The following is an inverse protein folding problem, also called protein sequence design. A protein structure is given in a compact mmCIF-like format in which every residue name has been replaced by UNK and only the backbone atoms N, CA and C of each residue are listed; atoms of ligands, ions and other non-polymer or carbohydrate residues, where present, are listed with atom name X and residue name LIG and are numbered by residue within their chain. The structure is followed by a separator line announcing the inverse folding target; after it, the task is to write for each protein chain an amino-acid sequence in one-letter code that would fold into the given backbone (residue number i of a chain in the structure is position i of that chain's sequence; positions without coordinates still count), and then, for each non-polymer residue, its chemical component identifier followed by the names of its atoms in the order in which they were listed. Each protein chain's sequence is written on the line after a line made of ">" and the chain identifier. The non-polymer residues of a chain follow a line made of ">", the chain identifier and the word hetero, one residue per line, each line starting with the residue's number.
data_IF_402441938022
#
_entry.id   IF_402441938022
#
_cell.length_a   1.000
_cell.length_b   1.000
_cell.length_c   1.000
_cell.angle_alpha   90.00
_cell.angle_beta   90.00
_cell.angle_gamma   90.00
#
_symmetry.space_group_name_H-M   'P 1'
#
loop_
_entity.id
_entity.type
_entity.pdbx_description
1 polymer ?
#
# COMPACT_ATOMS: atom_id res chain seq x y z
N UNK A 1 -19.92 7.74 -20.43
CA UNK A 1 -20.01 6.67 -20.49
C UNK A 1 -19.71 6.08 -18.73
N UNK A 2 -20.62 5.54 -18.12
CA UNK A 2 -20.42 5.08 -16.72
C UNK A 2 -19.46 3.93 -16.90
N UNK A 3 -18.15 4.54 -16.37
CA UNK A 3 -16.85 3.34 -15.95
C UNK A 3 -17.04 2.79 -15.00
N UNK A 4 -17.42 1.34 -15.14
CA UNK A 4 -17.87 0.49 -13.71
C UNK A 4 -16.75 -0.10 -13.64
N UNK A 5 -16.46 0.22 -12.12
CA UNK A 5 -14.99 -0.92 -11.73
C UNK A 5 -15.55 -2.22 -11.65
N UNK A 6 -14.90 -3.28 -12.63
CA UNK A 6 -15.08 -4.93 -12.04
C UNK A 6 -14.88 -4.89 -10.70
N UNK A 7 -15.33 -5.75 -9.76
CA UNK A 7 -15.01 -6.27 -8.26
C UNK A 7 -13.92 -7.08 -8.37
N UNK A 8 -13.75 -7.47 -9.43
CA UNK A 8 -12.46 -8.55 -9.34
C UNK A 8 -11.08 -7.78 -9.10
N UNK A 9 -11.19 -6.66 -9.70
CA UNK A 9 -10.06 -5.72 -9.82
C UNK A 9 -9.88 -4.59 -8.18
N UNK A 10 -10.67 -4.88 -7.74
CA UNK A 10 -10.91 -3.98 -6.47
C UNK A 10 -10.31 -5.14 -5.29
N UNK A 11 -11.10 -6.36 -5.42
CA UNK A 11 -10.33 -7.89 -4.96
C UNK A 11 -8.85 -8.43 -4.95
N UNK A 12 -8.33 -7.81 -6.33
CA UNK A 12 -7.14 -8.22 -6.58
C UNK A 12 -6.49 -6.72 -5.89
N UNK A 13 -7.00 -5.28 -5.81
CA UNK A 13 -6.27 -5.08 -5.24
C UNK A 13 -6.19 -4.87 -3.78
N UNK A 14 -7.10 -5.95 -3.00
CA UNK A 14 -7.43 -5.96 -1.96
C UNK A 14 -6.19 -7.58 -1.68
N UNK A 15 -6.04 -8.24 -1.97
CA UNK A 15 -5.17 -9.32 -2.07
C UNK A 15 -3.60 -8.65 -2.01
N UNK A 16 -3.62 -7.99 -2.87
CA UNK A 16 -2.40 -7.06 -3.18
C UNK A 16 -1.92 -6.31 -1.84
N UNK A 17 -2.73 -5.51 -1.65
CA UNK A 17 -2.44 -5.10 0.06
C UNK A 17 -1.80 -5.76 1.53
N UNK A 18 -2.95 -6.71 1.64
CA UNK A 18 -2.82 -8.04 2.53
C UNK A 18 -0.85 -8.61 2.32
N UNK A 19 -1.01 -9.06 0.74
CA UNK A 19 -0.04 -9.86 0.61
C UNK A 19 1.14 -8.66 0.32
N UNK A 20 1.19 -7.26 0.49
CA UNK A 20 1.92 -6.07 0.91
C UNK A 20 2.75 -6.24 2.44
N UNK A 21 1.12 -6.22 3.20
CA UNK A 21 1.22 -6.19 5.08
C UNK A 21 1.94 -7.70 5.14
N UNK A 22 1.63 -8.52 4.72
CA UNK A 22 2.47 -10.13 4.98
C UNK A 22 3.82 -10.40 5.17
N UNK A 23 4.00 -9.83 3.45
CA UNK A 23 5.75 -9.53 3.23
C UNK A 23 6.36 -8.41 3.62
N UNK A 24 6.12 -7.42 4.19
CA UNK A 24 7.09 -6.58 4.82
C UNK A 24 7.68 -6.98 5.96
N UNK A 25 7.24 -7.61 6.73
CA UNK A 25 8.01 -8.28 7.95
C UNK A 25 9.67 -8.52 7.16
N UNK A 26 9.11 -9.66 6.01
CA UNK A 26 9.95 -10.84 5.91
C UNK A 26 11.13 -10.40 4.82
N UNK A 27 10.29 -8.77 4.11
CA UNK A 27 11.82 -8.08 3.73
C UNK A 27 12.45 -7.60 4.33
N UNK A 28 11.91 -6.51 5.39
CA UNK A 28 12.80 -6.02 6.56
C UNK A 28 14.05 -6.49 7.54
N UNK A 29 13.52 -7.78 7.15
CA UNK A 29 14.77 -9.31 8.22
C UNK A 29 15.40 -9.58 7.47
N UNK A 30 15.25 -9.95 5.95
CA UNK A 30 15.90 -10.93 5.30
C UNK A 30 16.33 -9.82 4.07
N UNK A 31 16.15 -8.48 4.06
CA UNK A 31 16.30 -8.39 2.41
C UNK A 31 17.28 -6.87 2.80
N UNK A 32 16.70 -6.04 4.06
CA UNK A 32 17.18 -4.99 4.47
C UNK A 32 17.40 -5.37 5.94
N UNK A 33 19.16 -5.18 6.43
CA UNK A 33 19.44 -5.29 7.91
C UNK A 33 18.48 -4.67 8.96
N UNK A 34 17.57 -4.14 8.69
CA UNK A 34 16.70 -3.30 9.21
C UNK A 34 16.60 -3.34 10.67
N UNK A 35 16.64 -4.78 11.29
CA UNK A 35 17.18 -4.66 12.91
C UNK A 35 18.06 -4.38 13.58
N UNK A 36 19.39 -4.40 12.93
CA UNK A 36 20.55 -3.79 12.63
C UNK A 36 20.85 -2.45 12.53
N UNK A 37 20.35 -1.57 12.05
CA UNK A 37 19.90 -0.36 11.06
C UNK A 37 19.22 0.36 12.22
N UNK A 38 18.12 -0.18 12.75
CA UNK A 38 17.15 0.57 13.71
C UNK A 38 17.40 0.93 14.92
N UNK A 39 18.88 -0.57 15.71
CA UNK A 39 19.49 -0.67 16.87
C UNK A 39 20.86 0.86 16.94
N UNK A 40 20.76 1.13 15.76
CA UNK A 40 21.76 2.40 15.58
C UNK A 40 21.12 3.87 16.46
N UNK A 41 19.79 3.96 16.33
CA UNK A 41 19.20 4.99 16.97
C UNK A 41 19.02 4.72 18.27
N UNK A 42 18.60 6.40 18.69
CA UNK A 42 17.90 6.30 20.33
C UNK A 42 16.74 5.13 20.42
N UNK A 43 16.86 5.14 21.68
CA UNK A 43 15.48 3.91 22.21
C UNK A 43 14.34 4.52 21.73
N UNK A 44 13.50 5.83 21.72
CA UNK A 44 12.18 6.24 21.76
C UNK A 44 12.36 6.56 20.10
N UNK A 45 13.18 6.73 19.18
CA UNK A 45 13.35 6.37 18.11
C UNK A 45 12.92 5.22 17.36
N UNK A 46 14.10 4.20 18.09
CA UNK A 46 13.19 2.78 17.91
C UNK A 46 11.71 2.34 17.60
N UNK A 47 11.35 2.71 18.59
CA UNK A 47 9.94 2.20 19.01
C UNK A 47 8.94 3.75 18.30
N UNK A 48 9.00 3.99 17.77
CA UNK A 48 8.61 5.20 16.77
C UNK A 48 8.47 4.82 15.74
N UNK A 49 9.33 3.97 14.89
CA UNK A 49 9.84 3.27 14.01
C UNK A 49 8.76 1.90 13.69
N UNK A 50 9.29 0.91 14.89
CA UNK A 50 8.35 -0.14 15.12
C UNK A 50 6.85 0.26 14.81
N UNK A 51 6.57 1.67 15.53
CA UNK A 51 4.58 1.66 15.70
C UNK A 51 4.47 1.87 14.53
N UNK A 52 5.27 2.61 13.34
CA UNK A 52 4.57 3.23 12.65
C UNK A 52 4.77 2.38 11.55
N UNK A 53 5.46 1.05 11.52
CA UNK A 53 5.73 -0.08 10.99
C UNK A 53 4.55 -1.13 10.82
N UNK A 54 4.48 -1.00 12.32
CA UNK A 54 2.76 -1.58 12.76
C UNK A 54 1.61 -1.16 12.48
N UNK A 55 1.51 0.12 12.48
CA UNK A 55 0.49 0.86 11.83
C UNK A 55 0.13 0.81 10.37
N UNK A 56 1.20 0.98 9.69
CA UNK A 56 1.13 0.44 7.95
C UNK A 56 0.88 -0.81 7.67
N UNK A 57 1.64 -1.33 8.58
CA UNK A 57 1.19 -3.09 7.91
C UNK A 57 -0.56 -3.45 8.54
N UNK A 58 -0.90 -2.71 9.53
CA UNK A 58 -2.36 -2.98 9.99
C UNK A 58 -3.40 -2.29 9.09
N UNK A 59 -3.01 -0.79 8.64
CA UNK A 59 -3.80 -0.66 7.78
C UNK A 59 -3.65 -1.22 6.21
N UNK A 60 -2.60 -1.57 6.10
CA UNK A 60 -3.26 -2.59 4.45
C UNK A 60 -3.84 -3.52 4.78
N UNK A 61 -3.26 -4.07 5.92
CA UNK A 61 -4.68 -5.47 6.10
C UNK A 61 -5.79 -4.88 6.03
N UNK A 62 -5.85 -4.26 6.36
CA UNK A 62 -7.38 -3.78 6.95
C UNK A 62 -8.07 -3.34 5.43
N UNK A 63 -7.64 -2.55 4.97
CA UNK A 63 -8.05 -1.69 3.15
C UNK A 63 -7.85 -3.00 2.69
N UNK A 64 -7.11 -3.90 3.14
CA UNK A 64 -7.38 -5.28 2.14
C UNK A 64 -8.26 -6.35 2.38
N UNK A 65 -8.60 -6.36 3.54
CA UNK A 65 -9.93 -7.00 3.86
C UNK A 65 -11.00 -6.59 3.61
N UNK A 66 -11.07 -5.19 3.62
CA UNK A 66 -12.89 -4.32 3.21
C UNK A 66 -12.68 -4.69 1.71
N UNK A 67 -11.63 -4.13 0.88
CA UNK A 67 -11.61 -4.75 -0.76
C UNK A 67 -11.89 -6.07 -1.23
N UNK A 68 -11.69 -7.17 -0.53
CA UNK A 68 -11.73 -8.52 -0.54
C UNK A 68 -13.54 -8.69 0.05
N UNK A 69 -13.91 -8.49 1.13
CA UNK A 69 -15.05 -9.07 1.84
C UNK A 69 -16.34 -7.93 0.89
N UNK A 70 -15.91 -6.68 0.96
CA UNK A 70 -17.23 -5.63 0.72
C UNK A 70 -17.39 -4.35 -0.93
N UNK A 71 -16.09 -5.35 -1.44
CA UNK A 71 -15.95 -4.64 -2.82
C UNK A 71 -16.91 -3.33 -3.50
N UNK A 72 -18.42 -4.13 -3.55
CA UNK A 72 -19.31 -3.70 -4.02
C UNK A 72 -19.56 -2.23 -2.74
N UNK A 73 -19.52 -1.87 -1.96
CA UNK A 73 -19.70 -0.68 -0.93
C UNK A 73 -18.68 -0.10 -1.20
N UNK A 74 -17.08 -0.41 -1.71
CA UNK A 74 -16.12 0.61 -2.05
C UNK A 74 -16.90 1.51 -3.51
N UNK A 75 -18.02 0.96 -4.07
CA UNK A 75 -18.08 1.93 -5.26
C UNK A 75 -19.70 2.38 -5.21
N UNK A 76 -20.50 2.02 -4.26
CA UNK A 76 -22.00 2.18 -3.82
C UNK A 76 -22.54 3.79 -4.38
N UNK A 77 -21.61 4.86 -4.64
CA UNK A 77 -21.49 6.02 -4.56
C UNK A 77 -22.35 6.87 -3.26
N UNK A 78 -22.20 6.44 -1.89
CA UNK A 78 -21.93 6.56 -0.58
C UNK A 78 -21.17 7.81 -0.26
N UNK A 79 -21.39 8.37 0.74
CA UNK A 79 -20.30 9.25 1.02
C UNK A 79 -19.45 8.84 1.97
N UNK A 80 -19.84 7.86 2.76
CA UNK A 80 -18.61 7.00 3.17
C UNK A 80 -18.06 5.92 2.45
N UNK A 81 -17.84 5.63 0.87
CA UNK A 81 -17.52 4.70 0.31
C UNK A 81 -16.37 6.06 -0.48
N UNK A 82 -17.18 7.11 -0.92
CA UNK A 82 -16.01 8.15 -1.41
C UNK A 82 -14.91 8.44 -0.17
N UNK A 83 -15.30 8.98 1.25
CA UNK A 83 -14.16 8.96 1.92
C UNK A 83 -13.52 8.29 2.48
N UNK A 84 -13.97 6.88 2.07
CA UNK A 84 -12.61 5.49 2.22
C UNK A 84 -12.38 5.53 1.00
N UNK A 85 -12.05 5.22 -0.30
CA UNK A 85 -11.36 5.62 -1.29
C UNK A 85 -10.81 6.43 -1.40
N UNK A 86 -10.98 8.06 -1.19
CA UNK A 86 -10.53 8.70 -1.21
C UNK A 86 -9.09 8.54 0.18
N UNK A 87 -9.28 8.21 1.14
CA UNK A 87 -8.44 7.56 2.08
C UNK A 87 -7.13 6.80 1.71
N UNK A 88 -8.00 5.54 0.95
CA UNK A 88 -7.04 5.07 0.84
C UNK A 88 -6.30 5.44 -0.55
N UNK A 89 -7.17 5.38 -1.60
CA UNK A 89 -6.21 6.83 -2.79
C UNK A 89 -5.33 7.55 -2.27
N UNK A 90 -5.49 8.44 -1.67
CA UNK A 90 -4.61 9.37 -1.30
C UNK A 90 -3.39 8.60 -0.03
N UNK A 91 -3.31 7.52 0.38
CA UNK A 91 -2.27 6.59 1.07
C UNK A 91 -1.76 6.23 -0.07
N UNK A 92 -2.14 5.56 -0.97
CA UNK A 92 -0.80 5.08 -1.67
C UNK A 92 -0.36 6.09 -2.74
N UNK A 93 -1.04 7.11 -3.15
CA UNK A 93 -0.10 8.22 -3.83
C UNK A 93 0.35 8.59 -3.39
N UNK A 94 0.10 8.97 -1.60
CA UNK A 94 1.38 9.74 -0.69
C UNK A 94 2.63 8.69 -1.00
N UNK A 95 2.54 7.20 -0.82
CA UNK A 95 3.58 6.19 -0.90
C UNK A 95 4.42 6.39 -2.31
N UNK A 96 3.74 6.16 -3.36
CA UNK A 96 4.34 6.27 -4.41
C UNK A 96 4.88 7.39 -4.86
N UNK A 97 4.02 8.83 -4.55
CA UNK A 97 4.84 10.09 -4.73
C UNK A 97 6.39 9.94 -3.92
N UNK A 98 5.95 9.89 -2.53
CA UNK A 98 7.22 9.61 -1.34
C UNK A 98 8.20 8.74 -2.25
N UNK A 99 8.10 7.73 -3.12
CA UNK A 99 9.07 7.01 -3.66
C UNK A 99 9.71 7.56 -4.26
N UNK A 100 9.03 8.58 -5.59
CA UNK A 100 9.63 9.35 -6.54
C UNK A 100 10.82 10.82 -5.75
N UNK A 101 10.26 10.96 -4.86
CA UNK A 101 10.82 12.68 -4.47
C UNK A 101 11.99 12.04 -3.53
N UNK A 102 12.11 10.64 -2.85
CA UNK A 102 13.10 10.85 -1.46
C UNK A 102 13.87 9.62 -1.96
N UNK A 103 13.74 8.42 -2.42
CA UNK A 103 14.05 7.20 -2.39
C UNK A 103 15.03 7.24 -3.28
N UNK A 104 16.91 7.13 -3.23
CA UNK A 104 17.60 6.94 -4.15
C UNK A 104 17.33 5.03 -4.07
N UNK A 105 16.85 4.90 -5.02
CA UNK A 105 16.54 3.69 -5.73
C UNK A 105 18.19 2.84 -5.93
N UNK A 106 19.14 3.32 -6.38
CA UNK A 106 20.08 2.74 -6.58
C UNK A 106 20.85 2.00 -5.82
N UNK A 107 20.68 2.17 -4.78
CA UNK A 107 21.30 1.68 -3.68
C UNK A 107 20.83 0.13 -2.47
N UNK A 108 19.88 0.05 -3.75
CA UNK A 108 19.13 -1.59 -3.27
C UNK A 108 20.00 -2.68 -3.72
N UNK A 109 20.50 -4.33 -3.09
CA UNK A 109 21.25 -4.71 -3.18
C UNK A 109 21.19 -5.62 -4.27
N UNK A 110 22.45 -5.78 -5.31
CA UNK A 110 21.62 -6.45 -6.77
C UNK A 110 21.85 -7.36 -6.95
N UNK A 111 21.28 -8.35 -5.88
CA UNK A 111 20.81 -9.43 -6.33
C UNK A 111 19.39 -9.60 -7.06
N UNK A 112 19.49 -10.65 -8.22
CA UNK A 112 18.43 -10.64 -8.88
C UNK A 112 17.22 -10.41 -8.80
N UNK A 113 17.07 -11.32 -7.09
CA UNK A 113 16.00 -11.96 -6.77
C UNK A 113 15.01 -10.16 -5.77
N UNK A 114 15.88 -9.26 -5.21
CA UNK A 114 15.75 -8.27 -4.96
C UNK A 114 14.93 -7.01 -6.00
N UNK A 115 15.88 -7.27 -6.91
CA UNK A 115 15.61 -6.13 -8.52
C UNK A 115 14.70 -6.73 -8.69
N UNK A 116 13.97 -7.86 -9.08
CA UNK A 116 12.35 -8.58 -9.29
C UNK A 116 11.24 -8.11 -8.11
N UNK A 117 12.01 -8.05 -6.89
CA UNK A 117 10.81 -7.92 -5.78
C UNK A 117 10.44 -6.23 -5.71
N UNK A 118 11.61 -5.56 -6.14
CA UNK A 118 11.83 -3.82 -6.13
C UNK A 118 10.64 -3.60 -7.03
N UNK A 119 10.86 -4.02 -8.61
CA UNK A 119 9.80 -3.55 -9.87
C UNK A 119 8.45 -4.30 -9.43
N UNK A 120 8.04 -5.50 -8.78
CA UNK A 120 6.79 -6.05 -8.74
C UNK A 120 5.84 -5.23 -7.13
N UNK A 121 7.12 -4.67 -6.06
CA UNK A 121 6.32 -4.26 -5.22
C UNK A 121 6.30 -2.41 -5.88
N UNK A 122 6.67 -1.99 -6.70
CA UNK A 122 6.38 -0.51 -7.07
C UNK A 122 5.44 -0.81 -7.98
N UNK A 123 5.08 -1.69 -8.95
CA UNK A 123 4.01 -2.03 -9.72
C UNK A 123 3.03 -2.50 -9.01
N UNK A 124 2.95 -2.75 -7.81
CA UNK A 124 2.16 -3.10 -6.73
C UNK A 124 1.32 -1.36 -5.99
N UNK A 125 1.87 -0.95 -5.41
CA UNK A 125 1.78 0.64 -5.04
C UNK A 125 1.01 1.12 -6.32
N UNK A 126 1.76 1.13 -7.54
CA UNK A 126 1.04 1.91 -8.51
C UNK A 126 -0.54 1.33 -8.98
N UNK A 127 -0.91 0.12 -9.50
CA UNK A 127 -1.56 -0.32 -9.00
C UNK A 127 -2.53 0.02 -7.70
N UNK A 128 -1.93 -0.19 -6.68
CA UNK A 128 -3.51 0.34 -5.94
C UNK A 128 -3.62 1.95 -5.76
N UNK A 129 -2.69 2.76 -6.02
CA UNK A 129 -2.42 4.26 -6.84
C UNK A 129 -4.04 4.22 -7.63
N UNK A 130 -4.05 3.63 -8.64
CA UNK A 130 -4.82 3.97 -9.66
C UNK A 130 -6.33 3.19 -9.13
N UNK A 131 -6.19 2.02 -8.62
CA UNK A 131 -7.07 1.14 -8.38
C UNK A 131 -8.30 2.36 -7.30
N UNK A 132 -7.96 2.88 -6.12
CA UNK A 132 -8.33 3.74 -5.45
C UNK A 132 -8.89 4.68 -5.25
N UNK A 133 -8.01 5.71 -6.59
CA UNK A 133 -8.11 6.90 -7.16
C UNK A 133 -9.46 6.45 -7.77
N UNK A 134 -9.70 6.31 -8.74
CA UNK A 134 -10.30 5.84 -9.62
C UNK A 134 -11.86 5.20 -8.98
N UNK A 135 -11.68 4.20 -8.02
CA UNK A 135 -12.74 4.41 -7.11
C UNK A 135 -13.61 5.01 -7.09
N UNK A 136 -12.44 6.68 -5.96
CA UNK A 136 -12.79 7.85 -5.69
C UNK A 136 -13.67 8.54 -6.37
N UNK A 137 -12.85 8.60 -7.92
CA UNK A 137 -13.48 9.31 -8.66
C UNK A 137 -14.80 9.18 -9.05
N UNK A 138 -15.02 7.71 -9.06
CA UNK A 138 -16.57 7.37 -9.64
C UNK A 138 -17.32 6.93 -8.41
N UNK A 139 -16.77 7.55 -7.06
CA UNK A 139 -17.74 7.94 -6.05
C UNK A 139 -17.92 9.72 -5.93
N UNK A 140 -17.13 10.35 -6.99
CA UNK A 140 -17.60 11.55 -6.83
C UNK A 140 -19.12 11.96 -7.92
N UNK A 141 -18.90 11.58 -8.40
CA UNK A 141 -20.44 11.52 -9.36
C UNK A 141 -22.38 11.01 -8.72
N UNK A 142 -21.60 11.28 -7.60
CA UNK A 142 -22.88 11.23 -6.09
C UNK A 142 -24.02 11.82 -6.63
#
# INVERSE_FOLDING_TARGET
>A
MTFTIPNWVIIAGGIGQIFTALIYPYIRHRVFDWYNDVKKLKPLNQEIAKTYGRYIQGLNFTFGLIAILIPSELKNQTHLALALTGLIGAYWIGKVATQFSYYPMYEIPKKKLFKIGSYGMNFLFGFFAVVYTLLFIHNLDL
#
